data_IF_430290812095
#
_entry.id   IF_430290812095
#
_cell.length_a   1.000
_cell.length_b   1.000
_cell.length_c   1.000
_cell.angle_alpha   90.00
_cell.angle_beta   90.00
_cell.angle_gamma   90.00
#
_symmetry.space_group_name_H-M   'P 1'
#
loop_
_entity.id
_entity.type
_entity.pdbx_description
1 polymer ?
#
# COMPACT_ATOMS: atom_id res chain seq x y z
N UNK A 1 -12.56 6.30 0.29
CA UNK A 1 -12.08 7.13 -0.63
C UNK A 1 -11.26 8.66 -0.60
N UNK A 2 -12.72 9.24 -0.15
CA UNK A 2 -11.99 10.84 -0.25
C UNK A 2 -10.65 11.02 0.40
N UNK A 3 -10.38 10.10 1.85
CA UNK A 3 -8.53 10.29 2.47
C UNK A 3 -7.58 9.69 1.35
N UNK A 4 -7.95 9.09 0.70
CA UNK A 4 -6.83 8.44 -0.16
C UNK A 4 -6.60 9.42 -1.52
N UNK A 5 -7.57 9.99 -1.93
CA UNK A 5 -7.23 11.40 -2.64
C UNK A 5 -7.20 12.59 -1.65
N UNK A 6 -6.97 12.32 -0.35
CA UNK A 6 -6.76 13.84 0.10
C UNK A 6 -5.16 13.56 0.43
N UNK A 7 -4.64 12.19 0.90
CA UNK A 7 -3.26 12.01 0.95
C UNK A 7 -2.22 12.73 -0.14
N UNK A 8 -2.55 12.54 -1.75
CA UNK A 8 -1.64 13.12 -2.86
C UNK A 8 -1.40 14.61 -2.11
N UNK A 9 -2.12 15.40 -1.62
CA UNK A 9 -1.73 16.91 -1.21
C UNK A 9 0.01 16.95 -0.81
N UNK A 10 0.01 16.07 0.16
CA UNK A 10 1.05 15.62 1.07
C UNK A 10 2.22 15.17 1.07
N UNK A 11 1.92 14.42 -0.32
CA UNK A 11 2.95 13.44 -0.76
C UNK A 11 4.20 14.08 -1.94
N UNK A 12 5.40 13.53 -1.53
CA UNK A 12 6.14 14.45 -2.72
C UNK A 12 5.69 14.34 -3.81
N UNK A 13 5.78 14.88 -5.01
CA UNK A 13 5.27 15.23 -6.40
C UNK A 13 6.32 13.93 -6.74
N UNK A 14 6.16 13.14 -7.91
CA UNK A 14 6.69 12.60 -8.68
C UNK A 14 6.77 13.27 -10.10
N UNK A 15 7.95 13.26 -10.38
CA UNK A 15 8.35 14.02 -11.81
C UNK A 15 9.16 13.15 -12.69
N UNK A 16 8.58 11.84 -12.86
CA UNK A 16 9.33 10.79 -13.90
C UNK A 16 7.68 9.60 -13.66
N UNK A 17 7.94 9.00 -14.34
CA UNK A 17 6.75 8.09 -14.88
C UNK A 17 7.42 6.83 -13.96
N UNK A 18 6.72 6.26 -13.64
CA UNK A 18 6.38 5.21 -12.51
C UNK A 18 5.58 4.16 -12.79
N UNK A 19 5.97 2.75 -12.67
CA UNK A 19 5.20 1.77 -12.98
C UNK A 19 4.81 1.21 -11.04
N UNK A 20 3.72 0.58 -11.46
CA UNK A 20 3.18 0.00 -9.96
C UNK A 20 2.98 -1.39 -9.83
N UNK A 21 3.26 -1.95 -8.63
CA UNK A 21 3.29 -3.87 -8.54
C UNK A 21 2.07 -3.79 -7.31
N UNK A 22 1.22 -4.47 -7.34
CA UNK A 22 0.08 -5.49 -6.36
C UNK A 22 0.96 -6.36 -5.71
N UNK A 23 1.20 -6.63 -4.19
CA UNK A 23 1.23 -7.40 -3.31
C UNK A 23 0.84 -7.76 -2.78
N UNK A 24 0.33 -9.15 -2.70
CA UNK A 24 -1.22 -9.77 -2.06
C UNK A 24 -0.08 -10.76 -0.88
N UNK A 25 -0.34 -10.54 0.63
CA UNK A 25 0.16 -10.71 1.29
C UNK A 25 -0.82 -12.34 2.07
N UNK A 26 -0.81 -13.70 2.23
CA UNK A 26 -1.79 -14.47 2.10
C UNK A 26 -1.56 -15.48 3.14
N UNK A 27 -1.77 -16.53 3.25
CA UNK A 27 -1.53 -17.62 4.67
C UNK A 27 -0.21 -18.00 3.37
N UNK A 28 0.29 -18.83 4.43
CA UNK A 28 1.72 -19.60 3.63
C UNK A 28 1.09 -20.75 2.77
N UNK A 29 0.33 -21.44 3.19
CA UNK A 29 -0.40 -22.34 2.12
C UNK A 29 -1.70 -22.59 0.94
N UNK A 30 -1.34 -20.87 0.75
CA UNK A 30 -2.37 -20.44 -0.20
C UNK A 30 -1.94 -20.89 -1.39
N UNK A 31 -2.59 -21.34 -2.36
CA UNK A 31 -2.47 -21.83 -3.85
C UNK A 31 -2.25 -20.48 -4.51
N UNK A 32 -1.31 -20.80 -5.22
CA UNK A 32 -0.93 -19.59 -6.39
C UNK A 32 -1.45 -19.50 -7.45
N UNK A 33 -2.45 -18.82 -7.65
CA UNK A 33 -3.16 -19.04 -9.28
C UNK A 33 -2.14 -18.63 -10.38
N UNK A 34 -2.13 -19.22 -11.50
CA UNK A 34 -1.42 -19.39 -12.93
C UNK A 34 -1.08 -17.74 -13.06
N UNK A 35 -1.42 -16.93 -12.88
CA UNK A 35 -0.95 -15.44 -13.84
C UNK A 35 -0.33 -15.15 -12.17
N UNK A 36 0.07 -15.67 -11.08
CA UNK A 36 0.17 -15.03 -10.08
C UNK A 36 2.09 -15.64 -9.53
N UNK A 37 2.90 -15.19 -8.60
CA UNK A 37 3.78 -15.69 -8.58
C UNK A 37 4.59 -15.21 -7.12
N UNK A 38 5.42 -15.97 -6.45
CA UNK A 38 5.89 -15.88 -4.97
C UNK A 38 6.64 -13.89 -5.36
N UNK A 39 6.44 -13.24 -4.34
CA UNK A 39 7.77 -12.44 -4.47
C UNK A 39 8.15 -11.88 -2.88
N UNK A 40 8.93 -11.19 -2.45
CA UNK A 40 9.57 -10.83 -1.64
C UNK A 40 8.91 -9.21 -1.07
N UNK A 41 8.91 -9.59 0.35
CA UNK A 41 7.96 -7.83 0.33
C UNK A 41 8.90 -6.97 0.14
N UNK A 42 8.20 -5.94 -0.39
CA UNK A 42 8.70 -4.55 -0.33
C UNK A 42 8.49 -4.00 1.00
N UNK A 43 10.27 -2.99 1.06
CA UNK A 43 10.18 -2.24 2.51
C UNK A 43 11.12 -0.87 1.64
N UNK A 44 9.93 0.35 2.09
CA UNK A 44 10.80 1.68 1.90
C UNK A 44 11.38 1.90 3.02
N UNK A 45 12.77 2.01 2.96
CA UNK A 45 13.69 2.50 3.82
C UNK A 45 13.42 4.24 3.97
N UNK A 46 13.43 4.77 5.52
CA UNK A 46 12.98 5.85 5.75
C UNK A 46 12.18 6.51 5.66
N UNK A 47 10.90 5.51 5.50
CA UNK A 47 9.62 5.88 4.97
C UNK A 47 9.07 6.84 6.36
N UNK A 48 8.05 7.56 5.81
CA UNK A 48 6.51 7.94 6.66
C UNK A 48 5.38 7.48 6.42
N UNK A 49 4.75 7.64 7.76
CA UNK A 49 3.49 6.60 7.64
C UNK A 49 2.51 7.30 8.25
N UNK A 50 1.42 7.75 7.22
CA UNK A 50 0.34 7.77 7.51
C UNK A 50 -0.89 7.36 7.35
N UNK A 51 -1.37 6.53 8.40
CA UNK A 51 -2.46 6.14 8.62
C UNK A 51 -4.44 6.71 8.64
N UNK A 52 -4.46 6.07 7.62
CA UNK A 52 -6.16 6.52 7.08
C UNK A 52 -7.65 5.67 8.41
N UNK A 53 -8.12 6.46 8.15
CA UNK A 53 -9.83 5.85 8.54
C UNK A 53 -9.72 4.65 8.40
N UNK A 54 -9.79 3.40 9.40
CA UNK A 54 -10.14 2.12 9.39
C UNK A 54 -11.89 1.89 9.17
N UNK A 55 -12.48 1.20 8.64
CA UNK A 55 -13.48 1.01 8.23
C UNK A 55 -14.18 -0.65 8.64
N UNK A 56 -15.61 -1.11 9.06
CA UNK A 56 -15.69 -2.45 9.60
C UNK A 56 -16.92 -2.78 8.69
N UNK A 57 -16.85 -3.86 8.67
CA UNK A 57 -18.64 -4.62 7.61
C UNK A 57 -19.03 -5.25 9.13
N UNK A 58 -18.45 -5.41 10.40
CA UNK A 58 -18.37 -6.50 11.10
C UNK A 58 -17.79 -7.91 11.44
N UNK A 59 -17.88 -8.11 9.84
CA UNK A 59 -16.98 -9.43 9.97
C UNK A 59 -16.09 -9.09 9.14
N UNK A 60 -15.36 -7.90 8.62
CA UNK A 60 -13.69 -7.80 8.27
C UNK A 60 -13.94 -6.20 8.47
N UNK A 61 -12.58 -5.81 9.35
CA UNK A 61 -11.75 -4.76 9.38
C UNK A 61 -10.82 -4.47 8.42
N UNK A 62 -10.52 -3.18 7.82
CA UNK A 62 -10.17 -2.76 6.90
C UNK A 62 -9.54 -1.40 7.46
N UNK A 63 -8.34 -1.71 6.90
CA UNK A 63 -7.40 0.01 7.66
C UNK A 63 -6.38 -0.12 6.44
N UNK A 64 -5.77 1.32 6.28
CA UNK A 64 -5.35 1.61 5.20
C UNK A 64 -4.14 2.54 5.63
N UNK A 65 -2.44 2.32 5.24
CA UNK A 65 -1.50 3.21 5.11
C UNK A 65 -0.99 3.49 3.71
N UNK A 66 -0.63 4.73 4.27
CA UNK A 66 0.65 5.22 3.20
C UNK A 66 1.85 5.31 3.47
N UNK A 67 2.36 4.71 3.05
CA UNK A 67 3.73 4.83 3.43
C UNK A 67 4.58 5.55 2.57
N UNK A 68 5.44 6.57 2.72
CA UNK A 68 6.05 7.58 1.80
C UNK A 68 7.78 7.94 2.11
N UNK A 69 8.31 7.80 0.90
CA UNK A 69 9.57 8.00 1.42
C UNK A 69 10.02 10.26 1.01
N UNK A 70 10.53 10.72 1.79
CA UNK A 70 10.41 12.30 1.29
C UNK A 70 11.68 12.23 0.95
N UNK A 71 11.90 12.82 -0.59
CA UNK A 71 13.39 13.05 -0.97
C UNK A 71 13.59 14.58 -0.19
N UNK A 72 14.43 14.67 0.87
CA UNK A 72 14.79 15.78 1.05
C UNK A 72 16.39 15.78 0.32
#
# INVERSE_FOLDING_TARGET
MRQISATVSFLPLLDYICSFDILIYTHKDTEIPEQWDNTEGVFIQNAQSVQLKSFSTGLHQLSTVVNFKMNL
#
